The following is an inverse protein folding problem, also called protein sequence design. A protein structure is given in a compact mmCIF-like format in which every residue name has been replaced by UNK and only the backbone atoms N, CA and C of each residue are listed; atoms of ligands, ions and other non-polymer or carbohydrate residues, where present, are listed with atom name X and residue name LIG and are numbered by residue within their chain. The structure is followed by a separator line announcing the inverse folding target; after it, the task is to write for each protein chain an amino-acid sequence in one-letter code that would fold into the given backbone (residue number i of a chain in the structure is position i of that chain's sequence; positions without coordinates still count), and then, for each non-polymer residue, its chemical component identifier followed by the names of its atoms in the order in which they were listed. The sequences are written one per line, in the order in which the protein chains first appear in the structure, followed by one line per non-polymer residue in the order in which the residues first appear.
data_IF_731579427030
#
_entry.id   IF_731579427030
#
_cell.length_a   1.000
_cell.length_b   1.000
_cell.length_c   1.000
_cell.angle_alpha   90.00
_cell.angle_beta   90.00
_cell.angle_gamma   90.00
#
_symmetry.space_group_name_H-M   'P 1'
#
loop_
_entity.id
_entity.type
_entity.pdbx_description
1 polymer ?
2 branched ?
3 non-polymer ?
4 non-polymer ?
5 non-polymer ?
6 water ?
#
# COMPACT_ATOMS: atom_id res chain seq x y z
N UNK A 1 -19.40 -14.02 -2.69
CA UNK A 1 -20.61 -14.51 -1.97
C UNK A 1 -21.78 -14.66 -2.95
N UNK A 2 -22.30 -13.54 -3.42
CA UNK A 2 -23.41 -13.56 -4.37
C UNK A 2 -22.86 -13.77 -5.78
N UNK A 3 -23.68 -14.35 -6.64
CA UNK A 3 -23.29 -14.63 -8.03
C UNK A 3 -23.05 -13.39 -8.86
N UNK A 4 -22.03 -13.45 -9.72
CA UNK A 4 -21.70 -12.34 -10.61
C UNK A 4 -22.72 -12.36 -11.74
N UNK A 5 -23.03 -11.20 -12.32
CA UNK A 5 -23.99 -11.16 -13.42
C UNK A 5 -23.28 -11.56 -14.71
N UNK A 6 -24.04 -11.75 -15.78
CA UNK A 6 -23.46 -12.09 -17.07
C UNK A 6 -22.52 -10.96 -17.46
N UNK A 7 -21.33 -11.30 -17.94
CA UNK A 7 -20.36 -10.29 -18.37
C UNK A 7 -19.69 -10.71 -19.67
N UNK A 8 -19.50 -9.75 -20.57
CA UNK A 8 -18.85 -10.02 -21.84
C UNK A 8 -17.47 -9.39 -21.87
N UNK A 9 -16.44 -10.22 -21.95
CA UNK A 9 -15.06 -9.74 -21.98
C UNK A 9 -14.18 -10.76 -22.69
N UNK A 10 -12.97 -10.34 -23.08
CA UNK A 10 -12.03 -11.23 -23.78
C UNK A 10 -11.71 -12.48 -22.98
N UNK A 11 -11.72 -13.62 -23.66
CA UNK A 11 -11.44 -14.91 -23.03
C UNK A 11 -9.97 -14.98 -22.64
N UNK A 12 -9.68 -15.41 -21.40
CA UNK A 12 -8.27 -15.50 -21.00
C UNK A 12 -7.61 -16.59 -21.85
N UNK A 13 -6.36 -16.35 -22.24
CA UNK A 13 -5.61 -17.29 -23.07
C UNK A 13 -4.63 -18.12 -22.24
N UNK A 14 -4.97 -19.38 -22.00
CA UNK A 14 -4.12 -20.27 -21.22
C UNK A 14 -2.68 -20.37 -21.72
N UNK A 15 -2.52 -20.45 -23.04
CA UNK A 15 -1.21 -20.57 -23.64
C UNK A 15 -0.66 -19.22 -24.09
N UNK A 16 -1.17 -18.16 -23.48
CA UNK A 16 -0.74 -16.79 -23.79
C UNK A 16 -0.70 -15.97 -22.50
N UNK A 17 0.50 -15.78 -21.93
CA UNK A 17 0.64 -14.99 -20.70
C UNK A 17 0.26 -13.54 -20.93
N UNK A 18 -0.17 -12.85 -19.88
CA UNK A 18 -0.52 -11.45 -20.01
C UNK A 18 0.78 -10.65 -20.11
N UNK A 19 1.71 -10.95 -19.21
CA UNK A 19 3.01 -10.30 -19.17
C UNK A 19 4.10 -11.37 -19.22
N UNK A 20 5.06 -11.18 -20.12
CA UNK A 20 6.17 -12.12 -20.28
C UNK A 20 7.48 -11.49 -19.82
N UNK A 21 7.43 -10.19 -19.54
CA UNK A 21 8.60 -9.44 -19.13
C UNK A 21 8.79 -9.32 -17.63
N UNK A 22 7.78 -9.75 -16.86
CA UNK A 22 7.85 -9.65 -15.41
C UNK A 22 7.22 -10.84 -14.71
N UNK A 23 7.60 -11.03 -13.45
CA UNK A 23 7.08 -12.09 -12.60
C UNK A 23 5.71 -11.59 -12.13
N UNK A 24 4.66 -12.35 -12.40
CA UNK A 24 3.31 -11.94 -12.00
C UNK A 24 2.73 -12.72 -10.81
N UNK A 25 3.51 -13.66 -10.28
CA UNK A 25 3.07 -14.44 -9.12
C UNK A 25 4.29 -14.80 -8.28
N UNK A 26 4.19 -14.68 -6.97
CA UNK A 26 5.31 -14.99 -6.09
C UNK A 26 5.41 -16.49 -5.89
N UNK A 27 6.54 -16.97 -5.34
CA UNK A 27 6.68 -18.41 -5.12
C UNK A 27 5.70 -18.97 -4.07
N UNK A 28 4.99 -18.10 -3.36
CA UNK A 28 4.00 -18.58 -2.41
C UNK A 28 2.60 -18.35 -2.99
N UNK A 29 2.57 -18.19 -4.31
CA UNK A 29 1.35 -18.01 -5.08
C UNK A 29 0.52 -16.77 -4.78
N UNK A 30 1.20 -15.65 -4.54
CA UNK A 30 0.52 -14.38 -4.31
C UNK A 30 0.68 -13.59 -5.61
N UNK A 31 -0.41 -13.03 -6.14
CA UNK A 31 -0.29 -12.27 -7.38
C UNK A 31 0.58 -11.03 -7.20
N UNK A 32 1.34 -10.70 -8.24
CA UNK A 32 2.15 -9.48 -8.21
C UNK A 32 1.37 -8.64 -9.22
N UNK A 33 0.81 -7.53 -8.73
CA UNK A 33 -0.04 -6.67 -9.53
C UNK A 33 0.63 -5.71 -10.50
N UNK A 34 0.47 -5.99 -11.79
CA UNK A 34 1.00 -5.18 -12.88
C UNK A 34 -0.14 -4.91 -13.85
N UNK A 35 -0.05 -3.83 -14.62
CA UNK A 35 -1.08 -3.53 -15.60
C UNK A 35 -1.05 -4.68 -16.62
N UNK A 36 -2.22 -5.15 -17.01
CA UNK A 36 -2.32 -6.24 -17.96
C UNK A 36 -2.61 -7.58 -17.32
N UNK A 37 -2.49 -7.65 -16.00
CA UNK A 37 -2.74 -8.91 -15.28
C UNK A 37 -4.16 -9.03 -14.76
N UNK A 38 -4.91 -7.94 -14.74
CA UNK A 38 -6.27 -7.99 -14.22
C UNK A 38 -7.33 -7.30 -15.07
N UNK A 39 -8.54 -7.83 -14.99
CA UNK A 39 -9.69 -7.26 -15.69
C UNK A 39 -10.39 -6.51 -14.56
N UNK A 40 -10.28 -5.19 -14.56
CA UNK A 40 -10.87 -4.39 -13.50
C UNK A 40 -12.40 -4.47 -13.42
N UNK A 41 -13.05 -4.80 -14.54
CA UNK A 41 -14.51 -4.90 -14.51
C UNK A 41 -14.94 -6.09 -13.66
N UNK A 42 -14.23 -7.21 -13.78
CA UNK A 42 -14.58 -8.39 -12.99
C UNK A 42 -14.31 -8.10 -11.52
N UNK A 43 -13.15 -7.52 -11.23
CA UNK A 43 -12.79 -7.21 -9.84
C UNK A 43 -13.75 -6.19 -9.22
N UNK A 44 -14.12 -5.16 -9.98
CA UNK A 44 -15.05 -4.16 -9.43
C UNK A 44 -16.37 -4.81 -9.07
N UNK A 45 -16.83 -5.74 -9.91
CA UNK A 45 -18.08 -6.45 -9.66
C UNK A 45 -17.99 -7.23 -8.36
N UNK A 46 -16.91 -7.99 -8.22
CA UNK A 46 -16.71 -8.79 -7.03
C UNK A 46 -16.71 -7.98 -5.74
N UNK A 47 -15.99 -6.86 -5.73
CA UNK A 47 -15.93 -6.06 -4.53
C UNK A 47 -17.15 -5.19 -4.27
N UNK A 48 -17.84 -4.77 -5.32
CA UNK A 48 -19.05 -3.96 -5.13
C UNK A 48 -20.16 -4.85 -4.57
N UNK A 49 -20.22 -6.10 -5.01
CA UNK A 49 -21.24 -7.02 -4.53
C UNK A 49 -21.09 -7.26 -3.04
N UNK A 50 -19.89 -7.01 -2.53
CA UNK A 50 -19.60 -7.18 -1.11
C UNK A 50 -19.74 -5.85 -0.36
N UNK A 51 -20.12 -4.80 -1.08
CA UNK A 51 -20.29 -3.47 -0.49
C UNK A 51 -19.02 -3.10 0.27
N UNK A 52 -17.88 -3.33 -0.37
CA UNK A 52 -16.56 -3.07 0.23
C UNK A 52 -16.26 -1.61 0.57
N UNK A 53 -15.79 -1.38 1.79
CA UNK A 53 -15.41 -0.05 2.24
C UNK A 53 -13.90 -0.03 2.46
N UNK A 54 -13.21 0.88 1.80
CA UNK A 54 -11.77 0.98 1.96
C UNK A 54 -11.37 2.19 2.78
N UNK A 55 -10.55 1.98 3.80
CA UNK A 55 -10.08 3.08 4.60
C UNK A 55 -8.70 3.47 4.10
N UNK A 56 -8.45 4.76 3.93
CA UNK A 56 -7.17 5.24 3.47
C UNK A 56 -6.62 6.14 4.58
N UNK A 57 -5.50 5.74 5.17
CA UNK A 57 -4.92 6.51 6.26
C UNK A 57 -3.65 7.26 5.86
N UNK A 58 -3.54 8.49 6.32
CA UNK A 58 -2.37 9.32 6.05
C UNK A 58 -2.08 10.18 7.26
N UNK A 59 -0.80 10.44 7.48
CA UNK A 59 -0.36 11.28 8.59
C UNK A 59 0.18 12.56 7.99
N UNK A 60 -0.22 13.68 8.56
CA UNK A 60 0.23 14.97 8.07
C UNK A 60 0.55 15.83 9.28
N UNK A 61 1.79 15.75 9.72
CA UNK A 61 2.25 16.52 10.87
C UNK A 61 3.20 17.62 10.43
N UNK A 62 3.13 18.76 11.12
CA UNK A 62 3.98 19.90 10.81
C UNK A 62 3.79 20.38 9.37
N UNK A 63 4.89 20.59 8.66
CA UNK A 63 4.85 21.08 7.29
C UNK A 63 4.20 20.15 6.27
N UNK A 64 4.00 18.89 6.62
CA UNK A 64 3.41 17.95 5.69
C UNK A 64 1.93 18.16 5.43
N UNK A 65 1.28 19.04 6.20
CA UNK A 65 -0.13 19.30 5.99
C UNK A 65 -0.29 19.96 4.62
N UNK A 66 0.80 20.52 4.10
CA UNK A 66 0.81 21.19 2.81
C UNK A 66 0.59 20.24 1.63
N UNK A 67 0.81 18.95 1.85
CA UNK A 67 0.64 17.96 0.78
C UNK A 67 -0.77 17.40 0.69
N UNK A 68 -1.60 17.69 1.70
CA UNK A 68 -2.96 17.16 1.73
C UNK A 68 -3.88 17.51 0.57
N UNK A 69 -3.88 18.76 0.12
CA UNK A 69 -4.76 19.16 -0.97
C UNK A 69 -4.57 18.33 -2.23
N UNK A 70 -3.36 18.27 -2.74
CA UNK A 70 -3.08 17.50 -3.95
C UNK A 70 -3.31 16.00 -3.72
N UNK A 71 -2.92 15.52 -2.55
CA UNK A 71 -3.10 14.11 -2.23
C UNK A 71 -4.58 13.73 -2.31
N UNK A 72 -5.42 14.46 -1.59
CA UNK A 72 -6.85 14.18 -1.58
C UNK A 72 -7.55 14.42 -2.91
N UNK A 73 -7.21 15.52 -3.59
CA UNK A 73 -7.83 15.83 -4.88
C UNK A 73 -7.54 14.73 -5.90
N UNK A 74 -6.30 14.26 -5.93
CA UNK A 74 -5.95 13.21 -6.88
C UNK A 74 -6.51 11.86 -6.43
N UNK A 75 -6.65 11.64 -5.13
CA UNK A 75 -7.23 10.40 -4.65
C UNK A 75 -8.68 10.34 -5.14
N UNK A 76 -9.34 11.50 -5.13
CA UNK A 76 -10.72 11.56 -5.59
C UNK A 76 -10.86 11.18 -7.06
N UNK A 77 -9.80 11.40 -7.84
CA UNK A 77 -9.84 11.08 -9.26
C UNK A 77 -9.39 9.68 -9.61
N UNK A 78 -8.56 9.09 -8.76
CA UNK A 78 -8.00 7.77 -9.06
C UNK A 78 -8.09 6.64 -8.06
N UNK A 79 -8.41 6.95 -6.81
CA UNK A 79 -8.43 5.93 -5.76
C UNK A 79 -9.79 5.30 -5.46
N UNK A 80 -9.93 4.02 -5.78
CA UNK A 80 -11.16 3.28 -5.50
C UNK A 80 -12.43 3.99 -5.96
N UNK A 81 -12.38 4.68 -7.10
CA UNK A 81 -13.57 5.37 -7.58
C UNK A 81 -14.67 4.36 -7.84
N UNK A 82 -15.85 4.63 -7.28
CA UNK A 82 -16.98 3.73 -7.45
C UNK A 82 -17.26 2.94 -6.19
N UNK A 83 -16.26 2.87 -5.31
CA UNK A 83 -16.41 2.14 -4.05
C UNK A 83 -16.48 3.08 -2.85
N UNK A 84 -16.89 2.54 -1.70
CA UNK A 84 -16.99 3.33 -0.48
C UNK A 84 -15.58 3.57 0.05
N UNK A 85 -15.25 4.83 0.27
CA UNK A 85 -13.93 5.21 0.78
C UNK A 85 -14.04 6.09 2.01
N UNK A 86 -13.21 5.81 3.01
CA UNK A 86 -13.19 6.60 4.22
C UNK A 86 -11.75 7.02 4.46
N UNK A 87 -11.49 8.31 4.31
CA UNK A 87 -10.15 8.85 4.52
C UNK A 87 -9.97 9.15 6.01
N UNK A 88 -8.80 8.83 6.54
CA UNK A 88 -8.50 9.13 7.93
C UNK A 88 -7.23 9.95 7.91
N UNK A 89 -7.35 11.23 8.24
CA UNK A 89 -6.20 12.11 8.24
C UNK A 89 -5.77 12.41 9.68
N UNK A 90 -4.61 11.89 10.06
CA UNK A 90 -4.07 12.11 11.40
C UNK A 90 -3.15 13.32 11.30
N UNK A 91 -3.44 14.36 12.06
CA UNK A 91 -2.66 15.58 11.99
C UNK A 91 -2.61 16.31 13.31
N UNK A 92 -1.60 17.17 13.45
CA UNK A 92 -1.42 17.98 14.66
C UNK A 92 -2.00 19.36 14.38
N UNK A 93 -2.54 19.54 13.18
CA UNK A 93 -3.15 20.80 12.75
C UNK A 93 -4.50 20.57 12.08
N UNK A 94 -5.52 20.16 12.86
CA UNK A 94 -6.85 19.91 12.31
C UNK A 94 -7.39 21.03 11.43
N UNK A 95 -7.25 22.27 11.89
CA UNK A 95 -7.76 23.41 11.15
C UNK A 95 -6.98 23.69 9.86
N UNK A 96 -5.86 22.99 9.67
CA UNK A 96 -5.05 23.19 8.48
C UNK A 96 -5.44 22.24 7.34
N UNK A 97 -6.28 21.26 7.64
CA UNK A 97 -6.72 20.31 6.62
C UNK A 97 -7.56 21.05 5.60
N UNK A 98 -7.20 20.96 4.31
CA UNK A 98 -7.92 21.63 3.23
C UNK A 98 -9.33 21.10 3.01
N UNK A 99 -10.22 21.97 2.55
CA UNK A 99 -11.60 21.60 2.28
C UNK A 99 -11.65 21.03 0.86
N UNK A 100 -11.57 19.72 0.75
CA UNK A 100 -11.59 19.05 -0.54
C UNK A 100 -12.97 18.47 -0.82
N UNK A 101 -13.46 18.69 -2.03
CA UNK A 101 -14.79 18.19 -2.41
C UNK A 101 -14.72 16.69 -2.70
N UNK A 102 -15.59 15.92 -2.05
CA UNK A 102 -15.59 14.49 -2.23
C UNK A 102 -16.77 13.96 -3.02
N UNK A 103 -16.52 12.88 -3.76
CA UNK A 103 -17.57 12.25 -4.54
C UNK A 103 -18.52 11.55 -3.59
N UNK A 104 -19.67 11.11 -4.09
CA UNK A 104 -20.64 10.44 -3.24
C UNK A 104 -20.09 9.12 -2.69
N UNK A 105 -20.49 8.78 -1.47
CA UNK A 105 -20.05 7.53 -0.86
C UNK A 105 -18.63 7.58 -0.31
N UNK A 106 -18.07 8.78 -0.24
CA UNK A 106 -16.72 8.96 0.27
C UNK A 106 -16.75 9.97 1.41
N UNK A 107 -16.00 9.68 2.47
CA UNK A 107 -15.97 10.58 3.61
C UNK A 107 -14.58 10.75 4.16
N UNK A 108 -14.38 11.83 4.91
CA UNK A 108 -13.09 12.10 5.48
C UNK A 108 -13.21 12.45 6.95
N UNK A 109 -12.37 11.83 7.76
CA UNK A 109 -12.35 12.09 9.19
C UNK A 109 -10.99 12.65 9.56
N UNK A 110 -11.00 13.70 10.37
CA UNK A 110 -9.75 14.30 10.82
C UNK A 110 -9.53 13.85 12.26
N UNK A 111 -8.38 13.23 12.51
CA UNK A 111 -8.05 12.76 13.85
C UNK A 111 -6.83 13.53 14.34
N UNK A 112 -7.02 14.32 15.39
CA UNK A 112 -5.91 15.11 15.93
C UNK A 112 -4.95 14.20 16.67
N UNK A 113 -3.66 14.37 16.42
CA UNK A 113 -2.65 13.55 17.06
C UNK A 113 -1.77 14.28 18.05
N UNK A 114 -0.94 13.50 18.74
CA UNK A 114 -0.04 14.01 19.74
C UNK A 114 -0.15 12.99 20.86
N UNK A 115 -1.07 12.06 20.64
CA UNK A 115 -1.37 10.97 21.57
C UNK A 115 -2.59 10.21 21.06
N UNK A 116 -3.71 10.90 20.97
CA UNK A 116 -4.96 10.31 20.51
C UNK A 116 -5.09 10.33 18.99
N UNK A 134 -8.42 4.97 18.84
CA UNK A 134 -9.16 3.69 18.99
C UNK A 134 -9.10 2.86 17.71
N UNK A 135 -8.45 1.70 17.81
CA UNK A 135 -8.31 0.80 16.66
C UNK A 135 -9.57 -0.03 16.41
N UNK A 136 -10.44 -0.10 17.42
CA UNK A 136 -11.68 -0.85 17.29
C UNK A 136 -12.59 -0.12 16.31
N UNK A 137 -12.32 1.17 16.15
CA UNK A 137 -13.09 2.02 15.24
C UNK A 137 -12.95 1.47 13.82
N UNK A 138 -11.71 1.25 13.40
CA UNK A 138 -11.43 0.73 12.07
C UNK A 138 -12.18 -0.57 11.79
N UNK A 139 -12.20 -1.46 12.79
CA UNK A 139 -12.88 -2.74 12.65
C UNK A 139 -14.36 -2.60 12.32
N UNK A 140 -15.00 -1.55 12.82
CA UNK A 140 -16.42 -1.34 12.58
C UNK A 140 -16.74 -0.39 11.44
N UNK A 141 -15.73 0.30 10.89
CA UNK A 141 -16.00 1.26 9.81
C UNK A 141 -15.51 0.89 8.42
N UNK A 142 -14.47 0.08 8.33
CA UNK A 142 -13.95 -0.30 7.02
C UNK A 142 -13.61 -1.77 6.93
N UNK A 143 -13.49 -2.27 5.71
CA UNK A 143 -13.16 -3.67 5.49
C UNK A 143 -11.67 -3.83 5.26
N UNK A 144 -11.07 -2.84 4.61
CA UNK A 144 -9.64 -2.86 4.32
C UNK A 144 -9.00 -1.54 4.72
N UNK A 145 -7.72 -1.59 5.08
CA UNK A 145 -6.99 -0.40 5.44
C UNK A 145 -5.81 -0.27 4.49
N UNK A 146 -5.63 0.92 3.95
CA UNK A 146 -4.53 1.22 3.05
C UNK A 146 -3.77 2.34 3.72
N UNK A 147 -2.49 2.10 3.98
CA UNK A 147 -1.64 3.06 4.67
C UNK A 147 -0.60 3.62 3.72
N UNK A 148 -0.65 4.92 3.47
CA UNK A 148 0.31 5.57 2.56
C UNK A 148 0.92 6.86 3.07
N UNK A 149 1.99 7.28 2.41
CA UNK A 149 2.68 8.53 2.73
C UNK A 149 1.84 9.65 2.10
N UNK A 150 1.89 10.83 2.69
CA UNK A 150 1.10 11.96 2.19
C UNK A 150 1.76 12.82 1.11
N UNK A 151 3.10 12.84 1.08
CA UNK A 151 3.80 13.64 0.07
C UNK A 151 3.81 12.87 -1.24
N UNK A 152 2.60 12.59 -1.72
CA UNK A 152 2.39 11.82 -2.95
C UNK A 152 1.18 12.35 -3.68
N UNK A 153 0.97 11.84 -4.89
CA UNK A 153 -0.19 12.21 -5.68
C UNK A 153 -0.56 11.02 -6.56
N UNK A 154 -1.86 10.83 -6.79
CA UNK A 154 -2.28 9.75 -7.65
C UNK A 154 -2.28 10.29 -9.08
N UNK A 155 -1.75 9.50 -10.00
CA UNK A 155 -1.69 9.89 -11.40
C UNK A 155 -2.47 8.95 -12.30
N UNK A 156 -2.85 7.80 -11.76
CA UNK A 156 -3.61 6.82 -12.54
C UNK A 156 -4.35 5.90 -11.58
N UNK A 157 -5.16 5.02 -12.15
CA UNK A 157 -5.98 4.07 -11.40
C UNK A 157 -5.28 3.27 -10.29
N UNK A 158 -5.86 3.34 -9.08
CA UNK A 158 -5.40 2.56 -7.94
C UNK A 158 -6.74 2.07 -7.39
N UNK A 159 -7.07 0.82 -7.69
CA UNK A 159 -8.35 0.28 -7.29
C UNK A 159 -8.36 -1.02 -6.50
N UNK A 160 -9.49 -1.70 -6.56
CA UNK A 160 -9.68 -2.96 -5.81
C UNK A 160 -8.73 -4.08 -6.18
N UNK A 161 -7.99 -3.94 -7.27
CA UNK A 161 -7.02 -4.97 -7.65
C UNK A 161 -5.97 -5.14 -6.55
N UNK A 162 -5.82 -4.14 -5.69
CA UNK A 162 -4.82 -4.23 -4.62
C UNK A 162 -5.34 -4.89 -3.34
N UNK A 163 -6.66 -4.97 -3.18
CA UNK A 163 -7.27 -5.51 -1.98
C UNK A 163 -7.06 -7.01 -1.78
N UNK A 164 -6.65 -7.36 -0.56
CA UNK A 164 -6.33 -8.72 -0.20
C UNK A 164 -6.05 -8.70 1.31
N UNK A 165 -5.92 -9.87 1.96
CA UNK A 165 -5.66 -9.82 3.41
C UNK A 165 -4.43 -9.02 3.83
N UNK A 166 -3.34 -9.12 3.07
CA UNK A 166 -2.12 -8.39 3.41
C UNK A 166 -1.27 -8.13 2.18
N UNK A 167 -0.95 -6.86 1.91
CA UNK A 167 -0.11 -6.56 0.75
C UNK A 167 1.01 -5.60 1.07
N UNK A 168 2.09 -5.74 0.30
CA UNK A 168 3.25 -4.87 0.41
C UNK A 168 3.51 -4.38 -1.01
N UNK A 169 4.33 -3.34 -1.14
CA UNK A 169 4.65 -2.76 -2.45
C UNK A 169 6.15 -2.77 -2.71
N UNK A 170 6.53 -3.17 -3.92
CA UNK A 170 7.94 -3.21 -4.28
C UNK A 170 8.57 -1.82 -4.33
N UNK A 171 9.64 -1.63 -3.57
CA UNK A 171 10.36 -0.36 -3.55
C UNK A 171 10.91 -0.13 -4.96
N UNK A 172 10.67 1.06 -5.54
CA UNK A 172 11.16 1.36 -6.90
C UNK A 172 12.65 1.32 -7.13
N UNK A 173 13.45 1.42 -6.07
CA UNK A 173 14.90 1.39 -6.21
C UNK A 173 15.50 -0.01 -6.18
N UNK A 174 14.74 -1.00 -5.71
CA UNK A 174 15.29 -2.36 -5.61
C UNK A 174 14.54 -3.49 -6.29
N UNK A 175 13.52 -3.19 -7.10
CA UNK A 175 12.77 -4.27 -7.72
C UNK A 175 13.59 -5.16 -8.65
N UNK A 176 14.70 -4.62 -9.16
CA UNK A 176 15.55 -5.40 -10.04
C UNK A 176 16.89 -5.73 -9.42
N UNK A 177 16.99 -5.54 -8.11
CA UNK A 177 18.24 -5.79 -7.39
C UNK A 177 18.32 -7.17 -6.74
N UNK A 178 19.54 -7.61 -6.45
CA UNK A 178 19.75 -8.89 -5.80
C UNK A 178 19.50 -8.64 -4.31
N UNK A 179 19.10 -9.67 -3.57
CA UNK A 179 18.81 -9.50 -2.16
C UNK A 179 19.96 -8.95 -1.33
N UNK A 180 21.19 -9.24 -1.73
CA UNK A 180 22.36 -8.75 -1.01
C UNK A 180 22.39 -7.23 -1.01
N UNK A 181 21.84 -6.64 -2.07
CA UNK A 181 21.80 -5.18 -2.20
C UNK A 181 20.65 -4.53 -1.45
N UNK A 182 19.67 -5.33 -1.05
CA UNK A 182 18.52 -4.80 -0.30
C UNK A 182 19.02 -4.12 0.97
N UNK A 183 18.50 -2.93 1.26
CA UNK A 183 18.93 -2.21 2.45
C UNK A 183 18.19 -2.64 3.73
N UNK A 184 18.13 -3.95 3.95
CA UNK A 184 17.51 -4.50 5.16
C UNK A 184 18.40 -4.13 6.34
N UNK A 185 17.88 -4.28 7.56
CA UNK A 185 18.68 -4.03 8.74
C UNK A 185 19.60 -5.26 8.78
N UNK A 186 20.91 -5.04 8.85
CA UNK A 186 21.86 -6.15 8.84
C UNK A 186 22.51 -6.50 10.17
N UNK A 187 22.17 -5.77 11.22
CA UNK A 187 22.74 -6.03 12.54
C UNK A 187 21.89 -7.02 13.33
N UNK A 188 22.47 -8.16 13.72
CA UNK A 188 21.77 -9.21 14.48
C UNK A 188 21.15 -8.71 15.79
N UNK A 189 21.69 -7.60 16.30
CA UNK A 189 21.19 -7.04 17.55
C UNK A 189 19.82 -6.38 17.40
N UNK A 190 19.37 -6.20 16.17
CA UNK A 190 18.07 -5.58 15.90
C UNK A 190 17.00 -6.62 15.58
N UNK A 191 15.78 -6.38 16.04
CA UNK A 191 14.67 -7.28 15.78
C UNK A 191 14.34 -7.35 14.30
N UNK A 192 14.74 -6.31 13.56
CA UNK A 192 14.48 -6.24 12.12
C UNK A 192 15.56 -6.90 11.29
N UNK A 193 16.52 -7.55 11.97
CA UNK A 193 17.63 -8.21 11.31
C UNK A 193 17.24 -9.25 10.25
N UNK A 194 17.89 -9.15 9.09
CA UNK A 194 17.68 -10.08 7.99
C UNK A 194 19.04 -10.34 7.36
N UNK A 195 19.54 -11.58 7.42
CA UNK A 195 20.85 -11.93 6.85
C UNK A 195 20.87 -11.85 5.33
N UNK A 196 22.07 -11.75 4.76
CA UNK A 196 22.25 -11.64 3.32
C UNK A 196 21.66 -12.77 2.47
N UNK A 197 21.49 -13.95 3.06
CA UNK A 197 20.94 -15.07 2.31
C UNK A 197 19.43 -15.23 2.45
N UNK A 198 18.78 -14.22 3.01
CA UNK A 198 17.33 -14.24 3.18
C UNK A 198 16.67 -13.03 2.52
N UNK A 199 15.38 -13.14 2.25
CA UNK A 199 14.66 -12.03 1.65
C UNK A 199 14.05 -12.33 0.30
N UNK A 200 12.80 -11.91 0.13
CA UNK A 200 12.10 -12.12 -1.14
C UNK A 200 12.20 -10.82 -1.96
N UNK A 201 11.75 -9.72 -1.36
CA UNK A 201 11.76 -8.42 -2.02
C UNK A 201 12.02 -7.35 -0.97
N UNK A 202 12.28 -6.13 -1.44
CA UNK A 202 12.44 -5.02 -0.53
C UNK A 202 11.16 -4.21 -0.70
N UNK A 203 10.33 -4.19 0.33
CA UNK A 203 9.07 -3.47 0.28
C UNK A 203 9.25 -2.05 0.80
N UNK A 204 8.55 -1.10 0.18
CA UNK A 204 8.67 0.29 0.63
C UNK A 204 7.57 0.57 1.65
N UNK A 205 7.93 1.22 2.74
CA UNK A 205 6.95 1.50 3.79
C UNK A 205 5.90 2.55 3.45
N UNK A 206 6.00 3.14 2.27
CA UNK A 206 5.08 4.19 1.85
C UNK A 206 3.73 3.72 1.31
N UNK A 207 3.53 2.41 1.19
CA UNK A 207 2.27 1.90 0.66
C UNK A 207 2.11 0.43 1.01
N UNK A 208 1.26 0.15 2.02
CA UNK A 208 0.98 -1.21 2.41
C UNK A 208 -0.45 -1.23 2.95
N UNK A 209 -0.99 -2.41 3.16
CA UNK A 209 -2.35 -2.48 3.65
C UNK A 209 -2.88 -3.90 3.68
N UNK A 210 -4.19 -4.02 3.77
CA UNK A 210 -4.82 -5.33 3.80
C UNK A 210 -6.10 -5.24 4.62
N UNK A 211 -6.58 -6.36 5.14
CA UNK A 211 -7.79 -6.32 5.96
C UNK A 211 -7.43 -5.57 7.24
N UNK A 212 -8.44 -5.04 7.93
CA UNK A 212 -8.16 -4.31 9.16
C UNK A 212 -7.41 -5.19 10.17
N UNK A 213 -7.85 -6.43 10.32
CA UNK A 213 -7.22 -7.37 11.25
C UNK A 213 -5.74 -7.60 10.93
N UNK A 214 -5.43 -7.82 9.65
CA UNK A 214 -4.04 -8.07 9.26
C UNK A 214 -3.15 -6.84 9.40
N UNK A 215 -3.71 -5.67 9.09
CA UNK A 215 -2.94 -4.44 9.21
C UNK A 215 -2.65 -4.16 10.68
N UNK A 216 -3.62 -4.42 11.55
CA UNK A 216 -3.41 -4.17 12.96
C UNK A 216 -2.41 -5.17 13.53
N UNK A 217 -2.42 -6.40 13.02
CA UNK A 217 -1.47 -7.40 13.48
C UNK A 217 -0.07 -6.94 13.11
N UNK A 218 0.08 -6.44 11.88
CA UNK A 218 1.37 -5.96 11.41
C UNK A 218 1.86 -4.78 12.25
N UNK A 219 1.01 -3.78 12.43
CA UNK A 219 1.41 -2.60 13.20
C UNK A 219 1.72 -2.93 14.65
N UNK A 220 0.98 -3.87 15.25
CA UNK A 220 1.24 -4.24 16.63
C UNK A 220 2.58 -4.97 16.71
N UNK A 221 2.87 -5.81 15.73
CA UNK A 221 4.12 -6.56 15.70
C UNK A 221 5.31 -5.61 15.55
N UNK A 222 5.18 -4.64 14.65
CA UNK A 222 6.25 -3.68 14.43
C UNK A 222 6.45 -2.78 15.63
N UNK A 223 5.35 -2.34 16.25
CA UNK A 223 5.43 -1.47 17.42
C UNK A 223 6.20 -2.17 18.54
N UNK A 224 5.88 -3.45 18.76
CA UNK A 224 6.56 -4.22 19.80
C UNK A 224 8.04 -4.46 19.49
N UNK A 225 8.35 -4.73 18.23
CA UNK A 225 9.73 -4.97 17.82
C UNK A 225 10.56 -3.70 17.96
N UNK A 226 9.95 -2.56 17.66
CA UNK A 226 10.67 -1.28 17.77
C UNK A 226 10.92 -0.94 19.23
N UNK A 227 10.00 -1.32 20.11
CA UNK A 227 10.18 -1.05 21.53
C UNK A 227 11.36 -1.87 22.06
N UNK A 228 11.45 -3.12 21.61
CA UNK A 228 12.53 -3.99 22.03
C UNK A 228 13.86 -3.41 21.57
N UNK A 229 13.89 -2.91 20.33
CA UNK A 229 15.11 -2.31 19.80
C UNK A 229 15.50 -1.08 20.61
N UNK A 230 14.52 -0.24 20.94
CA UNK A 230 14.79 0.96 21.71
C UNK A 230 15.40 0.58 23.05
N UNK A 231 14.85 -0.44 23.70
CA UNK A 231 15.35 -0.89 24.99
C UNK A 231 16.79 -1.39 24.86
N UNK A 232 17.13 -1.92 23.70
CA UNK A 232 18.49 -2.43 23.46
C UNK A 232 19.42 -1.37 22.87
N UNK A 233 18.94 -0.12 22.85
CA UNK A 233 19.75 0.97 22.33
C UNK A 233 20.11 0.91 20.86
N UNK A 234 19.21 0.38 20.03
CA UNK A 234 19.48 0.28 18.61
C UNK A 234 18.28 0.73 17.80
N UNK A 235 18.55 1.42 16.69
CA UNK A 235 17.50 1.92 15.81
C UNK A 235 17.75 1.37 14.40
N UNK A 236 16.76 0.64 13.87
CA UNK A 236 16.88 0.04 12.54
C UNK A 236 17.29 1.08 11.49
N UNK A 237 18.14 0.66 10.58
CA UNK A 237 18.65 1.53 9.52
C UNK A 237 17.58 2.35 8.82
N UNK A 238 16.44 1.75 8.49
CA UNK A 238 15.37 2.49 7.83
C UNK A 238 14.09 2.49 8.66
N UNK A 239 14.29 2.49 9.98
CA UNK A 239 13.20 2.55 10.96
C UNK A 239 12.02 1.61 10.70
N UNK A 240 10.82 2.18 10.66
CA UNK A 240 9.59 1.41 10.45
C UNK A 240 9.66 0.49 9.24
N UNK A 241 10.22 1.00 8.15
CA UNK A 241 10.33 0.23 6.92
C UNK A 241 11.18 -1.03 7.09
N UNK A 242 12.20 -0.95 7.95
CA UNK A 242 13.05 -2.11 8.20
C UNK A 242 12.23 -3.19 8.87
N UNK A 243 11.38 -2.78 9.82
CA UNK A 243 10.54 -3.74 10.52
C UNK A 243 9.43 -4.28 9.62
N UNK A 244 8.92 -3.43 8.74
CA UNK A 244 7.89 -3.88 7.79
C UNK A 244 8.46 -5.02 6.96
N UNK A 245 9.70 -4.85 6.52
CA UNK A 245 10.33 -5.88 5.70
C UNK A 245 10.56 -7.17 6.46
N UNK A 246 10.90 -7.07 7.74
CA UNK A 246 11.10 -8.26 8.55
C UNK A 246 9.75 -8.97 8.72
N UNK A 247 8.69 -8.20 8.96
CA UNK A 247 7.37 -8.79 9.13
C UNK A 247 6.91 -9.51 7.87
N UNK A 248 7.04 -8.84 6.73
CA UNK A 248 6.59 -9.43 5.47
C UNK A 248 7.45 -10.61 5.00
N UNK A 249 8.65 -10.72 5.57
CA UNK A 249 9.52 -11.83 5.23
C UNK A 249 8.97 -13.07 5.95
N UNK A 250 8.58 -12.90 7.22
CA UNK A 250 8.05 -13.99 8.03
C UNK A 250 6.55 -14.24 7.89
N UNK A 251 5.82 -13.27 7.35
CA UNK A 251 4.38 -13.38 7.11
C UNK A 251 4.20 -12.91 5.68
N UNK A 252 4.27 -13.84 4.73
CA UNK A 252 4.16 -13.51 3.31
C UNK A 252 2.87 -12.77 2.95
N UNK A 253 3.00 -11.67 2.20
CA UNK A 253 1.81 -10.92 1.80
C UNK A 253 1.01 -11.74 0.80
N UNK A 254 -0.31 -11.57 0.79
CA UNK A 254 -1.16 -12.32 -0.12
C UNK A 254 -1.25 -11.69 -1.51
N UNK A 255 -0.68 -10.49 -1.65
CA UNK A 255 -0.57 -9.77 -2.93
C UNK A 255 0.63 -8.84 -2.78
N UNK A 256 1.36 -8.63 -3.87
CA UNK A 256 2.49 -7.72 -3.88
C UNK A 256 2.21 -6.73 -5.00
N UNK A 257 2.34 -5.44 -4.71
CA UNK A 257 2.09 -4.44 -5.74
C UNK A 257 3.39 -4.07 -6.46
N UNK A 258 3.31 -3.96 -7.79
CA UNK A 258 4.48 -3.61 -8.59
C UNK A 258 4.83 -2.14 -8.36
N UNK A 259 6.01 -1.70 -8.85
CA UNK A 259 6.44 -0.31 -8.69
C UNK A 259 5.50 0.70 -9.37
N UNK A 260 4.52 0.23 -10.13
CA UNK A 260 3.56 1.12 -10.77
C UNK A 260 2.86 1.90 -9.64
N UNK A 261 2.77 1.24 -8.48
CA UNK A 261 2.09 1.80 -7.32
C UNK A 261 2.93 2.68 -6.39
N UNK A 262 4.22 2.83 -6.66
CA UNK A 262 5.08 3.66 -5.85
C UNK A 262 6.27 4.04 -6.72
N UNK A 263 6.17 5.21 -7.36
CA UNK A 263 7.24 5.66 -8.26
C UNK A 263 7.62 7.12 -8.10
N UNK A 264 8.74 7.49 -8.70
CA UNK A 264 9.24 8.87 -8.69
C UNK A 264 9.80 9.06 -10.08
N UNK A 265 9.04 9.69 -10.96
CA UNK A 265 9.46 9.91 -12.33
C UNK A 265 10.67 10.83 -12.45
N UNK A 266 10.82 11.74 -11.48
CA UNK A 266 11.94 12.67 -11.50
C UNK A 266 13.27 11.93 -11.30
N UNK A 267 13.32 11.03 -10.32
CA UNK A 267 14.53 10.29 -10.04
C UNK A 267 14.70 9.00 -10.85
N UNK A 268 13.59 8.41 -11.29
CA UNK A 268 13.65 7.14 -12.01
C UNK A 268 13.11 7.11 -13.43
N UNK A 269 12.54 8.21 -13.91
CA UNK A 269 12.02 8.25 -15.26
C UNK A 269 10.77 7.41 -15.47
N UNK A 270 10.60 6.88 -16.68
CA UNK A 270 9.45 6.06 -17.00
C UNK A 270 9.89 4.87 -17.85
N UNK A 271 10.37 3.80 -17.19
CA UNK A 271 10.84 2.56 -17.81
C UNK A 271 9.75 1.86 -18.60
N UNK A 272 10.13 1.14 -19.66
CA UNK A 272 9.18 0.43 -20.50
C UNK A 272 8.38 -0.59 -19.71
N UNK A 273 9.00 -1.15 -18.67
CA UNK A 273 8.34 -2.16 -17.85
C UNK A 273 7.14 -1.62 -17.08
N UNK A 274 7.04 -0.29 -16.99
CA UNK A 274 5.90 0.34 -16.29
C UNK A 274 4.93 0.92 -17.31
N UNK A 275 3.80 0.25 -17.50
CA UNK A 275 2.80 0.71 -18.45
C UNK A 275 1.99 1.87 -17.90
N UNK A 276 1.98 1.98 -16.58
CA UNK A 276 1.27 3.05 -15.90
C UNK A 276 2.05 3.49 -14.67
N UNK A 277 1.95 4.78 -14.36
CA UNK A 277 2.58 5.37 -13.17
C UNK A 277 1.33 5.79 -12.40
N UNK A 278 1.01 5.04 -11.34
CA UNK A 278 -0.21 5.28 -10.59
C UNK A 278 -0.15 6.18 -9.36
N UNK A 279 0.89 6.02 -8.55
CA UNK A 279 1.03 6.77 -7.30
C UNK A 279 2.49 7.19 -7.25
N UNK A 280 2.73 8.50 -7.25
CA UNK A 280 4.10 9.02 -7.29
C UNK A 280 4.47 10.06 -6.25
N UNK A 281 5.77 10.21 -6.05
CA UNK A 281 6.28 11.19 -5.10
C UNK A 281 6.11 12.59 -5.66
N UNK A 282 5.84 13.56 -4.78
CA UNK A 282 5.67 14.93 -5.20
C UNK A 282 7.00 15.68 -5.10
N UNK A 283 7.42 16.31 -6.21
CA UNK A 283 8.68 17.07 -6.25
C UNK A 283 8.62 18.32 -5.37
X LIG B 1 14.97 5.69 -0.47
X LIG B 1 14.55 5.75 -1.83
X LIG B 1 13.90 6.34 0.42
X LIG B 1 14.01 7.78 0.27
X LIG B 1 14.05 5.97 1.91
X LIG B 1 14.32 4.49 2.09
X LIG B 1 13.18 3.74 1.69
X LIG B 1 15.51 4.10 1.24
X LIG B 1 15.18 4.31 -0.15
X LIG B 1 15.87 2.62 1.39
X LIG B 1 17.13 2.33 0.80
X LIG B 1 12.85 6.33 2.65
X LIG B 1 15.34 6.64 -2.67
X LIG B 1 14.69 6.34 -4.04
X LIG B 1 13.30 7.07 -4.34
X LIG B 1 11.96 6.22 -3.99
X LIG B 1 10.56 6.93 -3.93
X LIG B 1 9.71 6.66 -4.94
X LIG B 2 12.88 8.55 0.45
X LIG B 2 13.24 9.86 1.15
X LIG B 2 14.12 10.73 0.26
X LIG B 2 13.42 10.97 -1.07
X LIG B 2 13.07 9.63 -1.72
X LIG B 2 12.26 9.85 -2.99
X LIG B 2 13.93 9.58 2.37
X LIG B 2 14.37 11.97 0.90
X LIG B 2 12.23 11.72 -0.86
X LIG B 2 12.26 8.81 -0.83
X LIG C 1 5.84 -1.69 10.30
X LIG D 1 7.39 -5.97 12.41
X LIG E 1 -2.80 2.30 8.62
X LIG F 1 7.30 10.09 1.47
X LIG G 1 5.52 12.70 8.20
X LIG G 1 4.74 13.74 8.76
X LIG G 1 5.44 14.77 9.38
X LIG G 1 6.83 14.89 9.50
X LIG G 1 7.67 13.71 8.85
X LIG G 1 6.94 12.74 8.26
X LIG G 1 3.51 13.74 8.73
X LIG G 1 7.28 15.88 10.09
X LIG G 1 4.80 11.57 7.52
X LIG G 1 4.24 11.87 6.12
X LIG G 1 2.96 11.30 5.96
X LIG G 1 5.29 11.23 5.19
X LIG G 1 5.69 10.00 5.97
X LIG G 1 5.70 10.46 7.36
X LIG G 1 4.64 10.87 3.98
X LIG G 1 7.08 9.46 5.62
X LIG G 1 8.02 10.53 5.66
X LIG G 1 8.85 11.29 4.56
X LIG G 1 7.92 11.78 3.52
X LIG G 1 9.68 12.33 5.27
X LIG G 1 9.66 10.03 4.04
X LIG G 1 10.24 9.63 2.61
X LIG G 1 11.31 8.47 2.93
X LIG G 1 10.87 10.91 2.18
X LIG G 1 9.26 8.97 1.72
#
# INVERSE_FOLDING_TARGET
MVSLPRMVYPQPKVLTPCRKDVLVVTPWLAPIVWEGTFNIDILNEQFRLQNTTIGLTVFAIKKYVAFLKLFLETAEKHFMVGHRVHYYVFTDQPAAVPRVTLGTGRQLSVLEVGAYKRWQDVSMRRMEMISDFCERRFLSEVDYLVCVDVDMEFRDHVGVEILTPLFGTLHPSFYGSSREAFTYERRPQSQAYIPKDEGDFYYMGAFFGGSVQEVQRLTRACHQAMMVDQANGIEAVWHDESHLNKYLLRHKPTKVLSPEYLWDQQLLGWPAVLRKLRFTAVP
AIG C1 O1 C2 O2 C3 C4 O4 C5 O5 C6 O6 N3 C1' C2' C3' C4' C5' C6'
FUC C1 C2 C3 C4 C5 C6 O2 O3 O4 O5
HG HG
HG HG
HG HG
MN MN
UDP N1 C2 N3 C4 C5 C6 O2 O4 C1' C2' O2' C3' C4' O4' O3' C5' O5' PA O1A O2A O3A PB O1B O2B O3B
#
